data_IF_575326540891
#
_entry.id   IF_575326540891
#
_cell.length_a   1.000
_cell.length_b   1.000
_cell.length_c   1.000
_cell.angle_alpha   90.00
_cell.angle_beta   90.00
_cell.angle_gamma   90.00
#
_symmetry.space_group_name_H-M   'P 1'
#
loop_
_entity.id
_entity.type
_entity.pdbx_description
1 polymer ?
#
# COMPACT_ATOMS: atom_id res chain seq x y z
N UNK A 1 0.73 21.00 13.64
CA UNK A 1 2.31 20.53 13.13
C UNK A 1 2.85 22.03 12.89
N UNK A 2 3.50 22.33 13.06
CA UNK A 2 4.67 23.85 13.19
C UNK A 2 5.12 23.38 11.79
N UNK A 3 5.12 24.69 10.82
CA UNK A 3 6.26 24.42 9.47
C UNK A 3 6.91 25.19 9.82
N UNK A 4 8.42 24.51 9.21
CA UNK A 4 9.83 24.87 9.49
C UNK A 4 10.08 24.78 8.06
N UNK A 5 11.80 25.65 7.93
CA UNK A 5 12.21 25.47 6.74
C UNK A 5 14.24 25.41 6.82
N UNK A 6 14.47 25.35 5.78
CA UNK A 6 16.14 24.78 6.09
C UNK A 6 16.56 24.72 4.66
N UNK A 7 17.35 26.29 4.44
CA UNK A 7 18.67 26.22 2.96
C UNK A 7 19.52 25.58 3.47
N UNK A 8 19.53 24.86 2.27
CA UNK A 8 20.31 24.06 1.51
C UNK A 8 21.08 24.19 -0.31
N UNK A 9 22.15 24.69 0.06
CA UNK A 9 22.76 25.23 -1.28
C UNK A 9 21.75 25.84 -2.12
N UNK A 10 21.09 26.69 -1.43
CA UNK A 10 20.15 27.91 -2.27
C UNK A 10 18.41 27.09 -2.61
N UNK A 11 18.52 26.29 -1.99
CA UNK A 11 17.35 25.40 -2.33
C UNK A 11 16.49 25.20 -0.61
N UNK A 12 15.26 25.63 -0.49
CA UNK A 12 14.46 25.73 0.66
C UNK A 12 13.97 24.25 0.53
N UNK A 13 14.68 23.23 1.82
CA UNK A 13 13.49 22.34 2.53
C UNK A 13 12.28 22.92 2.99
N UNK A 14 11.16 22.73 2.90
CA UNK A 14 9.96 22.77 3.80
C UNK A 14 9.41 21.53 4.82
N UNK A 15 9.34 21.69 5.77
CA UNK A 15 8.68 20.30 6.31
C UNK A 15 7.97 21.06 7.62
N UNK A 16 7.12 19.53 8.17
CA UNK A 16 6.17 19.66 9.11
C UNK A 16 6.41 19.00 10.52
N UNK A 17 6.68 19.65 11.63
CA UNK A 17 7.63 18.98 12.44
C UNK A 17 6.25 18.98 13.87
N UNK A 18 5.96 18.04 14.23
CA UNK A 18 5.20 17.29 15.54
C UNK A 18 5.77 17.10 16.40
N UNK A 19 5.29 17.57 17.44
CA UNK A 19 6.18 17.19 19.04
C UNK A 19 5.42 15.28 19.42
N UNK A 20 5.86 14.40 19.76
CA UNK A 20 5.18 13.40 20.69
C UNK A 20 6.40 12.81 21.11
N UNK A 21 5.07 11.52 22.12
CA UNK A 21 6.25 11.06 23.24
C UNK A 21 6.84 9.83 22.25
N UNK A 22 7.70 9.94 21.18
CA UNK A 22 8.87 9.38 20.64
C UNK A 22 10.37 9.26 21.12
N UNK A 23 10.82 8.38 21.20
CA UNK A 23 12.53 8.28 21.31
C UNK A 23 13.53 8.74 20.72
N UNK A 24 12.85 8.75 18.83
CA UNK A 24 13.72 8.99 18.07
C UNK A 24 12.98 9.99 17.11
N UNK A 25 13.72 10.88 16.52
CA UNK A 25 13.63 11.42 15.43
C UNK A 25 12.43 10.37 13.76
N UNK A 26 11.68 10.54 13.53
CA UNK A 26 10.80 9.81 12.95
C UNK A 26 10.54 10.92 11.33
N UNK A 27 11.31 10.60 10.43
CA UNK A 27 10.76 11.09 9.00
C UNK A 27 10.57 10.55 7.89
N UNK A 28 9.12 11.60 7.86
CA UNK A 28 8.65 11.00 6.21
C UNK A 28 8.70 12.05 4.85
N UNK A 29 8.73 11.39 3.98
CA UNK A 29 8.30 11.73 2.47
C UNK A 29 6.70 11.39 2.11
N UNK A 30 5.79 12.07 2.20
CA UNK A 30 4.67 11.62 1.95
C UNK A 30 3.73 11.71 0.37
N UNK A 31 3.66 10.96 -0.23
CA UNK A 31 3.23 10.95 -1.99
C UNK A 31 2.56 12.34 -2.21
N UNK A 32 2.11 13.41 -1.15
CA UNK A 32 1.98 14.80 -1.90
C UNK A 32 3.28 15.34 -1.46
N UNK A 33 4.41 14.73 -2.01
CA UNK A 33 5.91 15.68 -1.34
C UNK A 33 6.04 15.98 -0.44
N UNK A 34 5.41 16.11 0.67
CA UNK A 34 5.41 16.78 1.92
C UNK A 34 6.43 16.31 3.01
N UNK A 35 7.33 16.89 2.95
CA UNK A 35 8.35 16.36 4.53
C UNK A 35 7.58 16.80 5.54
N UNK A 36 7.35 15.29 6.29
CA UNK A 36 6.88 15.89 7.98
C UNK A 36 7.92 14.45 8.84
N UNK A 37 7.82 15.43 10.08
CA UNK A 37 8.69 15.03 10.97
C UNK A 37 8.30 14.86 12.16
N UNK A 38 8.31 13.54 12.67
CA UNK A 38 8.05 13.52 14.26
C UNK A 38 9.22 13.61 15.25
N UNK A 39 9.07 14.37 16.35
CA UNK A 39 10.59 14.76 17.29
C UNK A 39 9.71 14.40 18.63
N UNK A 40 11.07 13.86 19.60
CA UNK A 40 10.61 14.15 21.23
C UNK A 40 10.37 15.25 21.63
N UNK A 41 9.10 15.28 22.86
CA UNK A 41 8.64 16.64 23.56
C UNK A 41 9.82 17.56 23.37
N UNK A 42 11.03 17.32 24.37
CA UNK A 42 11.66 18.13 24.50
C UNK A 42 12.81 18.36 23.50
N UNK A 43 12.97 17.71 22.42
CA UNK A 43 14.10 17.64 21.37
C UNK A 43 14.13 19.71 21.00
N UNK A 44 15.23 19.94 20.48
CA UNK A 44 14.93 21.44 20.16
C UNK A 44 15.04 20.99 19.06
N UNK A 45 14.22 22.67 18.06
CA UNK A 45 14.41 22.29 16.60
C UNK A 45 15.52 23.07 16.23
N UNK A 46 16.66 22.89 16.32
CA UNK A 46 17.78 23.21 15.53
C UNK A 46 18.51 21.75 15.05
N UNK A 47 18.37 20.81 16.11
CA UNK A 47 18.81 19.45 15.81
C UNK A 47 17.91 19.04 15.15
N UNK A 48 16.27 19.00 14.72
CA UNK A 48 15.50 18.70 13.78
C UNK A 48 16.11 19.36 12.10
N UNK A 49 16.50 20.55 12.30
CA UNK A 49 17.30 21.18 11.41
C UNK A 49 18.19 20.52 10.71
N UNK A 50 19.33 20.36 11.70
CA UNK A 50 20.60 19.40 11.48
C UNK A 50 19.96 18.17 10.91
N UNK A 51 19.52 17.73 11.28
CA UNK A 51 18.45 15.94 10.89
C UNK A 51 18.35 16.53 9.37
N UNK A 52 17.29 17.01 9.03
CA UNK A 52 16.84 17.43 7.78
C UNK A 52 17.76 18.16 6.81
N UNK A 53 18.87 18.33 7.25
CA UNK A 53 20.16 18.99 6.51
C UNK A 53 21.11 17.29 6.08
N UNK A 54 21.33 16.78 7.15
CA UNK A 54 21.76 15.69 6.79
C UNK A 54 21.19 14.52 5.59
N UNK A 55 19.48 14.86 5.65
CA UNK A 55 18.97 13.97 5.12
C UNK A 55 18.42 14.63 3.69
N UNK A 56 19.32 15.65 3.14
CA UNK A 56 18.38 16.63 2.12
C UNK A 56 18.45 15.50 0.74
N UNK A 57 19.49 14.66 0.73
CA UNK A 57 19.71 13.85 -0.44
C UNK A 57 18.62 12.79 -0.66
N UNK A 58 18.01 11.88 0.43
CA UNK A 58 17.75 11.33 0.91
C UNK A 58 15.85 11.63 0.35
N UNK A 59 15.37 13.38 0.97
CA UNK A 59 14.34 13.54 0.64
C UNK A 59 14.34 13.74 -0.80
N UNK A 60 15.36 14.35 -1.65
CA UNK A 60 14.74 14.90 -2.84
C UNK A 60 14.81 13.52 -3.85
N UNK A 61 15.70 12.29 -3.26
CA UNK A 61 15.73 10.81 -3.77
C UNK A 61 14.14 10.83 -3.84
N UNK A 62 13.58 10.81 -2.14
CA UNK A 62 12.09 10.31 -2.21
C UNK A 62 11.58 11.50 -3.00
N UNK A 63 11.51 12.75 -3.12
CA UNK A 63 10.62 13.63 -3.74
C UNK A 63 11.12 13.07 -5.08
N UNK A 64 11.35 13.19 -6.03
CA UNK A 64 11.74 12.98 -7.12
C UNK A 64 11.33 11.22 -7.88
N UNK A 65 11.70 10.56 -6.47
CA UNK A 65 10.54 9.12 -6.87
C UNK A 65 8.86 9.06 -7.09
N UNK A 66 8.62 10.20 -6.40
CA UNK A 66 7.43 10.72 -6.11
C UNK A 66 6.97 11.55 -7.25
N UNK A 67 7.86 11.80 -7.88
CA UNK A 67 7.33 12.95 -9.27
C UNK A 67 7.62 12.07 -10.44
N UNK A 68 8.76 11.16 -10.82
CA UNK A 68 8.32 9.98 -11.47
C UNK A 68 6.47 9.21 -11.72
N UNK A 69 6.10 9.31 -10.69
CA UNK A 69 4.84 8.33 -10.25
C UNK A 69 3.59 9.92 -10.50
N UNK A 70 3.50 10.07 -11.73
CA UNK A 70 2.48 10.67 -12.30
C UNK A 70 1.62 11.28 -11.74
N UNK A 71 0.85 11.70 -11.19
CA UNK A 71 -0.71 11.72 -10.48
C UNK A 71 -1.72 11.28 -11.06
N UNK A 72 -2.01 10.17 -12.04
CA UNK A 72 -2.86 9.31 -12.48
C UNK A 72 -3.63 8.82 -11.14
N UNK A 73 -3.86 9.61 -10.12
CA UNK A 73 -5.13 8.71 -9.12
C UNK A 73 -6.08 8.28 -10.17
N UNK A 74 -6.02 6.69 -10.23
CA UNK A 74 -6.67 6.33 -11.07
C UNK A 74 -8.14 6.60 -10.51
N UNK A 75 -8.65 7.77 -10.48
CA UNK A 75 -10.44 8.00 -10.67
C UNK A 75 -10.83 7.29 -11.87
N UNK A 76 -11.37 6.08 -11.13
CA UNK A 76 -12.28 5.05 -12.57
C UNK A 76 -13.60 6.04 -12.37
N UNK A 77 -13.26 5.89 -13.87
CA UNK A 77 -15.00 7.19 -14.60
C UNK A 77 -16.17 5.92 -14.49
N UNK A 78 -15.13 4.52 -14.60
CA UNK A 78 -17.10 3.56 -14.71
C UNK A 78 -17.61 3.76 -16.16
N UNK A 79 -16.42 4.11 -17.09
CA UNK A 79 -17.18 4.19 -18.38
C UNK A 79 -16.20 2.48 -18.78
N UNK A 80 -17.79 2.75 -20.29
CA UNK A 80 -17.06 1.32 -21.05
C UNK A 80 -15.30 1.38 -21.95
N UNK A 81 -14.27 0.68 -21.95
CA UNK A 81 -13.32 0.64 -22.52
C UNK A 81 -12.10 1.10 -21.75
N UNK A 82 -12.87 1.93 -20.07
CA UNK A 82 -11.82 2.04 -19.11
C UNK A 82 -11.11 0.76 -18.50
N UNK A 83 -9.15 1.38 -18.47
CA UNK A 83 -8.57 0.17 -17.98
C UNK A 83 -8.72 0.14 -16.60
N UNK A 84 -8.74 -1.38 -16.31
CA UNK A 84 -8.86 -1.59 -14.73
C UNK A 84 -7.82 -2.93 -14.63
N UNK A 85 -6.85 -2.88 -13.39
CA UNK A 85 -6.29 -3.93 -13.13
C UNK A 85 -6.45 -4.58 -11.81
N UNK A 86 -6.36 -5.96 -12.30
CA UNK A 86 -6.53 -7.19 -11.29
C UNK A 86 -5.12 -8.38 -11.10
N UNK A 87 -4.82 -8.43 -10.31
CA UNK A 87 -3.03 -9.11 -10.26
C UNK A 87 -2.59 -8.95 -10.89
N UNK A 88 -2.00 -8.10 -11.40
CA UNK A 88 -1.17 -7.46 -12.46
C UNK A 88 -1.59 -7.28 -14.08
N UNK A 89 -2.70 -7.81 -13.95
CA UNK A 89 -2.69 -7.77 -15.51
C UNK A 89 -3.87 -6.53 -15.77
N UNK A 90 -3.99 -5.90 -16.93
CA UNK A 90 -4.59 -4.83 -17.86
C UNK A 90 -6.26 -5.59 -18.52
N UNK A 91 -7.03 -5.43 -17.96
CA UNK A 91 -8.33 -5.58 -18.26
C UNK A 91 -9.28 -3.97 -18.71
N UNK A 92 -9.74 -4.40 -20.07
CA UNK A 92 -10.83 -3.37 -20.22
C UNK A 92 -12.10 -3.33 -19.77
N UNK A 93 -12.58 -2.11 -18.75
CA UNK A 93 -14.05 -2.40 -18.28
C UNK A 93 -15.41 -2.46 -19.53
N UNK A 94 -16.24 -3.48 -19.16
CA UNK A 94 -17.46 -3.50 -19.81
C UNK A 94 -18.77 -3.78 -19.23
N UNK A 95 -19.39 -2.33 -19.13
CA UNK A 95 -20.37 -2.23 -18.13
C UNK A 95 -21.82 -2.94 -19.18
N UNK A 96 -22.36 -4.20 -18.75
CA UNK A 96 -23.24 -4.87 -19.24
C UNK A 96 -24.57 -4.68 -18.66
N UNK A 97 -25.94 -4.00 -18.75
CA UNK A 97 -27.05 -4.74 -18.83
C UNK A 97 -27.92 -5.84 -18.36
N UNK A 98 -28.01 -6.21 -16.97
CA UNK A 98 -28.53 -7.34 -16.83
C UNK A 98 -29.46 -7.81 -15.53
N UNK A 99 -30.15 -8.91 -15.39
CA UNK A 99 -31.23 -8.65 -14.23
C UNK A 99 -30.56 -9.13 -13.16
N UNK A 100 -29.22 -9.12 -12.30
CA UNK A 100 -28.72 -9.51 -11.54
C UNK A 100 -27.24 -8.66 -11.58
N UNK A 101 -26.87 -8.37 -10.49
CA UNK A 101 -25.31 -7.66 -10.79
C UNK A 101 -24.57 -8.85 -9.81
N UNK A 102 -23.37 -9.03 -11.31
CA UNK A 102 -22.08 -9.84 -10.93
C UNK A 102 -21.04 -8.75 -11.58
N UNK A 103 -19.90 -9.76 -11.53
CA UNK A 103 -18.57 -9.22 -12.19
C UNK A 103 -17.68 -10.79 -12.50
N UNK A 104 -17.64 -10.97 -14.21
CA UNK A 104 -16.60 -11.74 -14.50
C UNK A 104 -15.57 -11.04 -15.31
N UNK A 105 -14.90 -12.12 -15.81
CA UNK A 105 -13.30 -11.69 -16.22
C UNK A 105 -13.55 -12.60 -17.29
N UNK A 106 -13.55 -11.90 -18.90
CA UNK A 106 -13.64 -12.67 -19.76
C UNK A 106 -12.49 -12.31 -20.79
N UNK A 107 -11.22 -13.14 -20.83
CA UNK A 107 -10.67 -12.97 -22.02
C UNK A 107 -9.64 -11.86 -21.31
N UNK A 108 -9.91 -10.25 -22.12
CA UNK A 108 -9.36 -9.25 -22.24
C UNK A 108 -10.00 -8.37 -20.87
N UNK A 109 -11.40 -8.53 -21.04
CA UNK A 109 -12.74 -7.85 -20.55
C UNK A 109 -12.91 -8.11 -18.72
N UNK A 110 -13.23 -7.09 -18.00
CA UNK A 110 -13.60 -7.09 -16.67
C UNK A 110 -15.32 -6.46 -16.73
N UNK A 111 -16.00 -7.67 -17.25
CA UNK A 111 -17.38 -7.20 -17.53
C UNK A 111 -18.36 -7.20 -16.02
N UNK A 112 -19.11 -5.88 -15.46
CA UNK A 112 -19.69 -5.48 -14.49
C UNK A 112 -21.15 -5.59 -14.97
N UNK A 113 -21.87 -6.45 -14.77
CA UNK A 113 -23.28 -6.81 -14.99
C UNK A 113 -24.10 -6.02 -14.08
N UNK A 114 -24.79 -4.90 -14.51
CA UNK A 114 -25.73 -4.12 -13.55
C UNK A 114 -26.66 -4.40 -14.06
N UNK A 115 -28.10 -4.30 -12.80
CA UNK A 115 -29.64 -4.55 -13.15
C UNK A 115 -29.47 -3.06 -14.03
N UNK A 116 -30.24 -3.23 -14.96
CA UNK A 116 -30.47 -2.57 -15.67
C UNK A 116 -31.21 -0.99 -15.90
N UNK A 117 -31.82 -1.06 -14.27
CA UNK A 117 -32.27 0.32 -14.01
C UNK A 117 -31.41 1.21 -13.04
N UNK A 118 -29.90 0.52 -13.36
CA UNK A 118 -28.55 1.07 -12.70
C UNK A 118 -27.65 1.41 -13.61
N UNK A 119 -27.59 1.28 -14.70
CA UNK A 119 -26.68 1.15 -15.78
C UNK A 119 -26.06 2.38 -15.63
N UNK A 120 -26.99 3.38 -15.97
CA UNK A 120 -26.59 4.65 -15.25
C UNK A 120 -25.68 5.17 -14.38
N UNK A 121 -25.60 4.61 -13.57
CA UNK A 121 -26.18 5.40 -12.30
C UNK A 121 -24.43 5.04 -11.61
N UNK A 122 -23.46 5.22 -11.70
CA UNK A 122 -21.98 5.46 -12.04
C UNK A 122 -21.71 5.23 -10.35
N UNK A 123 -21.98 5.97 -9.24
CA UNK A 123 -22.37 6.16 -7.85
C UNK A 123 -22.86 4.37 -7.45
N UNK A 124 -23.88 3.69 -7.76
CA UNK A 124 -24.19 2.41 -7.88
C UNK A 124 -22.88 1.05 -8.39
N UNK A 125 -22.63 1.29 -9.59
CA UNK A 125 -22.14 0.48 -10.44
C UNK A 125 -20.39 0.69 -9.57
N UNK A 126 -20.04 1.69 -8.95
CA UNK A 126 -18.60 1.43 -8.14
C UNK A 126 -19.39 0.94 -6.96
N UNK A 127 -20.09 0.77 -6.18
CA UNK A 127 -20.32 0.11 -5.38
C UNK A 127 -20.56 -1.13 -5.22
N UNK A 128 -21.26 -1.79 -6.61
CA UNK A 128 -20.52 -2.69 -6.78
C UNK A 128 -19.31 -3.44 -7.40
N UNK A 129 -18.76 -2.65 -7.91
CA UNK A 129 -16.87 -3.17 -8.23
C UNK A 129 -16.75 -3.13 -6.65
N UNK A 130 -16.60 -1.94 -6.15
CA UNK A 130 -15.62 -2.05 -4.76
C UNK A 130 -15.92 -3.32 -4.11
N UNK A 131 -17.45 -3.31 -3.64
CA UNK A 131 -17.91 -4.79 -3.01
C UNK A 131 -16.86 -5.75 -3.24
N UNK A 132 -17.47 -6.27 -5.12
CA UNK A 132 -16.83 -7.41 -5.64
C UNK A 132 -15.46 -7.21 -5.18
N UNK A 133 -14.58 -6.56 -5.58
CA UNK A 133 -13.35 -6.22 -5.70
C UNK A 133 -12.57 -6.51 -3.90
N UNK A 134 -13.21 -6.55 -2.88
CA UNK A 134 -13.06 -6.19 -1.75
C UNK A 134 -13.38 -8.30 -1.54
N UNK A 135 -14.30 -8.78 -1.78
CA UNK A 135 -14.44 -10.20 -1.56
C UNK A 135 -13.27 -10.85 -2.34
N UNK A 136 -13.39 -10.70 -3.65
CA UNK A 136 -12.44 -11.05 -4.03
C UNK A 136 -10.46 -11.25 -3.86
N UNK A 137 -10.31 -9.59 -3.50
CA UNK A 137 -9.00 -10.03 -2.16
C UNK A 137 -8.93 -10.61 -1.07
N UNK A 138 -10.37 -10.64 -0.51
CA UNK A 138 -10.44 -11.54 0.61
C UNK A 138 -9.97 -12.88 0.53
N UNK A 139 -11.09 -13.32 -0.50
CA UNK A 139 -10.50 -14.92 -0.79
C UNK A 139 -8.55 -15.06 -1.43
N UNK A 140 -8.00 -14.31 -2.58
CA UNK A 140 -6.88 -14.54 -2.52
C UNK A 140 -6.08 -14.41 -1.45
N UNK A 141 -6.09 -13.42 -0.64
CA UNK A 141 -5.28 -13.30 1.00
C UNK A 141 -5.36 -13.91 1.81
N UNK A 142 -6.91 -14.54 2.18
CA UNK A 142 -6.75 -15.91 3.10
C UNK A 142 -6.48 -16.82 2.55
N UNK A 143 -6.06 -17.39 1.45
CA UNK A 143 -5.41 -18.63 0.81
C UNK A 143 -3.87 -18.34 0.83
N UNK A 144 -3.35 -17.53 0.84
CA UNK A 144 -1.86 -16.97 0.57
C UNK A 144 -1.84 -16.99 2.52
N UNK A 145 -2.48 -16.01 3.08
CA UNK A 145 -2.38 -16.27 4.55
C UNK A 145 -1.99 -17.63 5.14
N UNK A 146 -3.25 -18.66 4.56
CA UNK A 146 -3.43 -20.06 5.32
C UNK A 146 -1.45 -20.57 4.46
N UNK A 147 -1.45 -20.52 3.44
CA UNK A 147 -0.04 -21.19 2.69
C UNK A 147 0.94 -20.75 3.69
N UNK A 148 1.39 -19.53 3.92
CA UNK A 148 2.42 -18.54 4.29
C UNK A 148 2.44 -19.07 6.17
N UNK A 149 1.07 -19.38 6.57
CA UNK A 149 0.82 -19.98 8.00
C UNK A 149 1.08 -21.12 8.50
N UNK A 150 1.08 -21.84 6.98
CA UNK A 150 1.49 -23.00 7.28
C UNK A 150 3.05 -23.41 7.53
N UNK A 151 4.08 -22.95 6.80
CA UNK A 151 5.36 -22.53 6.04
C UNK A 151 5.67 -21.98 7.79
N UNK A 152 4.76 -21.23 8.29
CA UNK A 152 6.10 -20.31 9.29
C UNK A 152 5.26 -21.26 10.92
N UNK A 153 4.04 -22.03 11.05
CA UNK A 153 3.98 -23.14 11.88
C UNK A 153 4.67 -22.86 13.35
N UNK A 154 6.43 -23.42 12.69
CA UNK A 154 7.43 -23.80 13.66
C UNK A 154 7.85 -22.30 14.47
N UNK A 155 7.43 -21.38 14.35
CA UNK A 155 7.67 -19.91 14.72
C UNK A 155 6.13 -19.42 15.75
N UNK A 156 5.22 -20.37 15.85
CA UNK A 156 4.24 -20.06 16.59
C UNK A 156 3.18 -18.87 16.56
N UNK A 157 3.27 -18.72 14.34
CA UNK A 157 2.36 -17.77 14.33
C UNK A 157 0.63 -18.31 14.07
N UNK A 158 0.11 -17.74 14.99
CA UNK A 158 -1.50 -18.13 14.75
C UNK A 158 -1.81 -17.23 13.44
N UNK A 159 -2.37 -17.96 12.75
CA UNK A 159 -3.60 -17.66 11.70
C UNK A 159 -4.54 -15.71 12.03
N UNK A 160 -3.97 -14.96 11.39
CA UNK A 160 -4.67 -13.95 12.18
C UNK A 160 -6.06 -13.76 10.94
N UNK A 161 -6.74 -12.95 11.83
CA UNK A 161 -7.82 -11.66 11.21
C UNK A 161 -7.25 -11.09 9.95
N UNK A 162 -7.75 -11.10 8.80
CA UNK A 162 -7.36 -10.61 8.22
C UNK A 162 -8.70 -9.31 8.13
N UNK A 163 -8.17 -8.44 7.54
CA UNK A 163 -8.80 -6.73 6.95
C UNK A 163 -8.51 -6.35 6.17
N UNK A 164 -9.55 -6.27 4.99
CA UNK A 164 -9.45 -5.04 3.72
C UNK A 164 -9.78 -3.47 4.37
N UNK A 165 -8.67 -2.66 3.87
CA UNK A 165 -9.26 -1.37 3.77
C UNK A 165 -8.41 -0.66 2.67
N UNK A 166 -9.05 0.42 2.51
CA UNK A 166 -8.54 1.79 0.99
C UNK A 166 -7.19 2.13 2.38
N UNK A 167 -5.97 1.96 2.00
CA UNK A 167 -4.62 2.68 2.67
C UNK A 167 -4.00 3.69 1.43
N UNK A 168 -3.42 5.11 2.17
CA UNK A 168 -2.61 5.55 1.44
C UNK A 168 -1.35 5.64 1.77
N UNK A 169 -0.73 5.24 2.18
CA UNK A 169 0.66 4.59 2.16
C UNK A 169 1.54 3.66 3.09
N UNK A 170 0.73 2.60 2.62
CA UNK A 170 1.11 1.33 2.97
C UNK A 170 0.08 0.27 2.20
N UNK A 171 1.09 -0.77 2.24
CA UNK A 171 0.21 -1.97 1.19
C UNK A 171 -0.18 -3.23 2.29
N UNK A 172 0.43 -3.39 3.60
CA UNK A 172 -0.06 -3.79 4.66
C UNK A 172 -0.09 -3.18 6.00
N UNK A 173 -0.68 -3.88 7.27
CA UNK A 173 -0.07 -3.52 8.37
C UNK A 173 -0.27 -4.72 9.18
N UNK A 174 0.54 -5.02 10.08
CA UNK A 174 0.36 -6.21 11.64
C UNK A 174 0.33 -5.56 12.50
N UNK A 175 -0.67 -6.54 13.17
CA UNK A 175 -1.17 -5.85 14.61
C UNK A 175 -1.22 -6.89 15.77
N UNK A 176 0.05 -7.07 16.06
CA UNK A 176 0.51 -8.67 16.92
C UNK A 176 -0.41 -8.54 17.94
N UNK A 177 -0.84 -7.79 18.31
CA UNK A 177 -1.70 -7.52 20.15
C UNK A 177 -2.89 -8.53 19.65
N UNK A 178 -3.53 -7.98 18.45
CA UNK A 178 -4.91 -7.97 18.45
C UNK A 178 -4.96 -9.38 17.30
N UNK A 179 -3.76 -10.10 16.89
CA UNK A 179 -3.66 -11.25 15.78
C UNK A 179 -4.51 -11.03 14.91
N UNK A 180 -4.10 -9.54 14.63
CA UNK A 180 -4.79 -9.07 12.91
C UNK A 180 -3.76 -8.70 11.87
N UNK A 181 -4.07 -8.85 10.52
CA UNK A 181 -3.11 -8.55 9.96
C UNK A 181 -4.22 -7.21 8.53
N UNK A 182 -4.05 -6.23 8.67
CA UNK A 182 -4.59 -5.43 7.27
C UNK A 182 -3.71 -5.44 6.26
N UNK A 183 -4.84 -5.72 5.00
CA UNK A 183 -4.30 -5.07 3.97
C UNK A 183 -4.94 -4.02 2.86
N UNK A 184 -3.71 -3.55 1.96
CA UNK A 184 -4.89 -2.10 1.83
C UNK A 184 -5.51 -2.76 0.39
N UNK A 185 -6.80 -2.34 0.07
CA UNK A 185 -7.54 -3.25 -1.15
C UNK A 185 -6.80 -2.99 -2.58
N UNK A 186 -6.04 -2.07 -2.75
CA UNK A 186 -5.43 -2.16 -4.26
C UNK A 186 -4.28 -2.83 -4.36
N UNK A 187 -3.68 -3.67 -3.16
CA UNK A 187 -2.91 -4.87 -3.17
C UNK A 187 -3.12 -5.60 -4.00
N UNK A 188 -4.83 -6.06 -4.87
CA UNK A 188 -5.16 -6.85 -5.46
C UNK A 188 -4.60 -6.54 -6.79
N UNK A 189 -4.36 -5.28 -7.14
CA UNK A 189 -4.42 -4.67 -8.43
C UNK A 189 -2.77 -5.22 -8.83
N UNK A 190 -1.89 -5.20 -7.84
CA UNK A 190 -0.69 -5.81 -7.83
C UNK A 190 -0.17 -7.15 -8.76
N UNK A 191 0.74 -7.89 -9.38
CA UNK A 191 1.00 -8.71 -9.21
C UNK A 191 1.40 -9.76 -7.84
N UNK A 192 0.75 -11.06 -8.21
CA UNK A 192 0.24 -12.12 -7.30
C UNK A 192 1.54 -12.20 -6.82
N UNK A 193 2.82 -12.46 -7.20
CA UNK A 193 4.03 -12.32 -6.20
C UNK A 193 4.37 -10.92 -5.45
N UNK A 194 3.89 -9.94 -5.55
CA UNK A 194 3.59 -8.97 -4.95
C UNK A 194 2.96 -9.48 -3.39
N UNK A 195 1.44 -9.50 -4.07
CA UNK A 195 0.77 -9.54 -2.89
C UNK A 195 1.18 -10.70 -2.39
N UNK A 196 2.04 -12.23 -2.78
CA UNK A 196 2.54 -12.84 -1.84
C UNK A 196 4.07 -12.37 -0.52
N UNK A 197 4.34 -11.14 -1.26
CA UNK A 197 5.94 -10.71 -1.00
C UNK A 197 5.02 -10.03 0.35
N UNK A 198 4.02 -8.98 0.27
CA UNK A 198 3.07 -8.56 1.86
C UNK A 198 2.66 -9.14 2.23
N UNK A 199 2.29 -10.25 1.46
CA UNK A 199 1.49 -11.14 2.79
C UNK A 199 2.62 -11.94 4.13
N UNK A 200 3.77 -12.21 3.22
CA UNK A 200 4.78 -12.86 4.34
C UNK A 200 5.46 -11.74 4.92
N UNK A 201 5.89 -10.51 4.25
CA UNK A 201 6.15 -9.09 5.13
C UNK A 201 5.41 -9.27 6.13
N UNK A 202 4.05 -9.15 6.43
CA UNK A 202 3.46 -8.74 7.41
C UNK A 202 3.20 -9.84 8.50
N UNK A 203 3.48 -11.11 8.04
CA UNK A 203 2.97 -12.29 8.53
C UNK A 203 4.57 -11.86 9.60
N UNK A 204 5.73 -11.77 9.11
CA UNK A 204 7.12 -11.99 9.63
C UNK A 204 7.08 -11.03 11.09
N UNK A 205 5.86 -9.91 11.10
CA UNK A 205 6.22 -8.91 11.89
C UNK A 205 5.43 -9.51 12.96
N UNK A 206 4.50 -10.90 13.19
CA UNK A 206 4.34 -11.64 14.07
C UNK A 206 5.94 -11.90 15.52
N UNK A 207 6.43 -11.62 14.49
CA UNK A 207 8.18 -12.42 15.03
C UNK A 207 8.78 -11.34 15.67
N UNK A 208 9.39 -10.44 14.16
CA UNK A 208 10.30 -9.15 14.00
C UNK A 208 9.06 -8.20 14.06
N UNK A 209 8.66 -7.35 15.21
CA UNK A 209 8.26 -5.87 14.87
C UNK A 209 8.73 -4.79 13.85
N UNK A 210 10.48 -4.60 13.68
CA UNK A 210 10.71 -3.89 13.10
C UNK A 210 11.51 -4.37 11.91
N UNK A 211 11.50 -3.89 11.11
CA UNK A 211 12.57 -4.12 9.79
C UNK A 211 14.04 -4.27 10.06
N UNK A 212 14.95 -5.47 10.68
CA UNK A 212 16.06 -5.19 11.26
C UNK A 212 16.67 -6.41 10.36
N UNK A 213 17.71 -6.05 10.55
CA UNK A 213 18.83 -7.45 9.63
C UNK A 213 18.17 -8.79 9.75
N UNK A 214 17.57 -9.27 11.39
CA UNK A 214 16.80 -10.41 11.92
C UNK A 214 15.54 -10.67 11.03
N UNK A 215 14.42 -9.46 10.64
CA UNK A 215 13.59 -9.26 9.96
C UNK A 215 13.74 -9.75 8.58
N UNK A 216 15.19 -9.43 7.79
CA UNK A 216 15.27 -9.29 6.56
C UNK A 216 15.28 -10.74 6.30
N UNK A 217 16.80 -11.02 7.02
CA UNK A 217 16.99 -12.47 7.12
C UNK A 217 16.38 -13.80 7.76
N UNK A 218 15.29 -13.50 8.35
CA UNK A 218 13.60 -13.85 8.38
C UNK A 218 12.75 -14.22 6.87
N UNK A 219 12.62 -12.99 6.52
CA UNK A 219 11.93 -12.98 5.20
C UNK A 219 12.82 -13.80 3.74
N UNK A 220 13.35 -13.68 3.83
CA UNK A 220 15.08 -14.08 3.17
C UNK A 220 14.82 -15.62 2.86
N UNK A 221 14.52 -16.56 4.14
CA UNK A 221 14.58 -18.13 4.19
C UNK A 221 13.18 -18.70 3.29
N UNK A 222 12.24 -17.73 3.40
CA UNK A 222 10.87 -18.21 2.68
C UNK A 222 10.70 -17.31 1.74
N UNK A 223 11.38 -16.45 0.89
CA UNK A 223 11.29 -15.58 -0.17
C UNK A 223 12.60 -15.25 -0.48
N UNK A 224 13.89 -15.63 -1.03
CA UNK A 224 14.61 -15.68 -1.12
C UNK A 224 14.84 -14.30 -2.41
N UNK A 225 13.92 -14.04 -3.33
CA UNK A 225 13.61 -13.14 -4.49
C UNK A 225 12.81 -12.08 -3.54
N UNK A 226 12.60 -11.93 -2.65
CA UNK A 226 11.85 -10.83 -1.56
C UNK A 226 11.96 -9.23 -2.45
N UNK A 227 13.31 -9.18 -2.25
CA UNK A 227 13.68 -7.71 -2.57
C UNK A 227 13.38 -6.90 -4.22
N UNK A 228 13.22 -8.11 -5.35
CA UNK A 228 13.10 -8.21 -6.75
C UNK A 228 11.48 -8.10 -6.55
N UNK A 229 10.62 -8.41 -5.61
CA UNK A 229 8.90 -8.35 -5.68
C UNK A 229 8.92 -7.07 -5.10
N UNK A 230 9.80 -6.57 -4.24
CA UNK A 230 9.14 -5.71 -3.27
C UNK A 230 9.60 -4.24 -4.08
N UNK A 231 10.57 -4.22 -5.05
CA UNK A 231 11.20 -3.44 -6.07
C UNK A 231 9.83 -3.10 -7.25
N UNK A 232 9.48 -4.46 -7.54
CA UNK A 232 8.75 -3.93 -8.62
C UNK A 232 7.07 -3.54 -7.93
N UNK A 233 7.12 -3.91 -6.85
CA UNK A 233 5.95 -3.14 -6.05
C UNK A 233 5.99 -1.47 -5.99
N UNK A 234 7.19 -1.71 -5.62
CA UNK A 234 7.64 0.05 -5.20
C UNK A 234 8.01 0.71 -6.29
N UNK A 235 7.75 0.44 -7.50
CA UNK A 235 8.54 1.06 -8.72
C UNK A 235 7.36 1.38 -10.13
N UNK A 236 6.61 -0.09 -9.80
CA UNK A 236 5.23 -0.04 -10.66
C UNK A 236 3.98 0.53 -10.28
N UNK A 237 4.09 0.05 -8.98
CA UNK A 237 2.88 0.15 -8.51
C UNK A 237 2.48 0.92 -7.06
N UNK A 238 3.52 2.29 -6.91
CA UNK A 238 3.31 2.67 -5.60
C UNK A 238 2.14 4.11 -6.41
N UNK A 239 1.76 4.08 -7.47
CA UNK A 239 0.57 5.31 -7.66
C UNK A 239 -0.58 4.73 -7.48
N UNK A 240 -0.50 3.28 -7.03
CA UNK A 240 -1.72 2.73 -7.12
C UNK A 240 -2.26 2.60 -5.56
N UNK A 241 -1.56 3.20 -4.58
CA UNK A 241 -1.94 3.01 -3.10
C UNK A 241 -2.10 4.50 -2.65
#
# INVERSE_FOLDING_TARGET
>A
MEKESVDINGEKIVFFVQRKNVKNINLKVNLDKKVTMSIPMKMEIEIAKEFIKKKAEWIKKQQNYYDSFTEEKENITFENGETVYLLGKQYKMKIIPDIKNDILIKGRYFEIHIKEKYVENKRYIEKVYYKWLKEYAIGILTELVKKYQTELKKYNIKVPKIEIRQMKSRWGSCLPSNNKVIFNLNLIKTPICCIEYVVLHELSHFKYPNHSKSFYNFVTIFMPDWNTRKKILDEEFMGVV
#
